data_IF_343798254805
#
_entry.id   IF_343798254805
#
_cell.length_a   1.000
_cell.length_b   1.000
_cell.length_c   1.000
_cell.angle_alpha   90.00
_cell.angle_beta   90.00
_cell.angle_gamma   90.00
#
_symmetry.space_group_name_H-M   'P 1'
#
loop_
_entity.id
_entity.type
_entity.pdbx_description
1 polymer ?
#
# COMPACT_ATOMS: atom_id res chain seq x y z
N UNK A 1 -10.84 18.17 -2.46
CA UNK A 1 -11.45 17.55 -2.95
C UNK A 1 -10.36 16.11 -3.04
N UNK A 2 -10.61 14.94 -2.07
CA UNK A 2 -9.86 14.10 -1.33
C UNK A 2 -10.03 12.89 -2.38
N UNK A 3 -8.83 12.62 -2.48
CA UNK A 3 -9.02 11.59 -3.72
C UNK A 3 -9.04 10.30 -3.00
N UNK A 4 -9.94 9.93 -2.72
CA UNK A 4 -10.16 8.19 -2.62
C UNK A 4 -10.15 7.45 -3.79
N UNK A 5 -9.15 6.53 -3.15
CA UNK A 5 -8.33 5.22 -4.09
C UNK A 5 -9.01 3.69 -3.80
N UNK A 6 -9.82 2.99 -4.34
CA UNK A 6 -9.95 2.04 -3.85
C UNK A 6 -8.76 0.60 -3.67
N UNK A 7 -8.98 0.28 -2.12
CA UNK A 7 -7.88 -0.70 -1.83
C UNK A 7 -7.92 -1.71 -3.26
N UNK A 8 -8.74 -2.24 -3.17
CA UNK A 8 -8.66 -2.88 -4.60
C UNK A 8 -7.90 -2.92 -5.35
N UNK A 9 -7.42 -0.92 -6.35
CA UNK A 9 -6.89 -0.83 -6.77
C UNK A 9 -5.40 -0.58 -6.78
N UNK A 10 -4.91 -0.93 -5.21
CA UNK A 10 -3.80 -0.83 -4.82
C UNK A 10 -3.02 -2.25 -4.90
N UNK A 11 -1.91 -2.03 -6.05
CA UNK A 11 -1.01 -3.26 -5.86
C UNK A 11 0.05 -3.75 -5.17
N UNK A 12 0.49 -2.46 -4.36
CA UNK A 12 1.57 -2.78 -3.28
C UNK A 12 1.67 -1.48 -2.73
N UNK A 13 2.18 -1.38 -1.31
CA UNK A 13 2.66 -0.09 -0.48
C UNK A 13 4.40 -0.29 -0.61
N UNK A 14 5.13 0.91 -0.46
CA UNK A 14 6.78 1.28 -0.65
C UNK A 14 6.74 2.27 0.82
N UNK A 15 7.97 1.63 1.30
CA UNK A 15 8.51 3.45 1.65
C UNK A 15 9.90 3.96 1.16
N UNK A 16 9.55 5.04 0.38
CA UNK A 16 11.00 5.30 0.21
C UNK A 16 11.10 6.97 0.89
N UNK A 17 12.47 7.12 1.46
CA UNK A 17 13.04 8.46 2.22
C UNK A 17 11.98 8.68 3.39
N UNK A 18 11.91 7.56 4.19
CA UNK A 18 10.26 7.96 5.43
C UNK A 18 9.09 8.44 4.91
N UNK A 19 8.69 8.09 3.68
CA UNK A 19 7.41 8.35 2.88
C UNK A 19 6.88 7.02 2.49
N UNK A 20 5.84 6.84 2.42
CA UNK A 20 5.08 5.81 2.14
C UNK A 20 3.92 5.93 1.07
N UNK A 21 4.46 5.19 -0.23
CA UNK A 21 3.20 5.39 -1.44
C UNK A 21 2.37 4.05 -1.76
N UNK A 22 1.70 4.51 -2.02
CA UNK A 22 0.67 3.31 -3.01
C UNK A 22 0.68 2.71 -4.20
N UNK A 23 0.98 1.85 -4.47
CA UNK A 23 0.91 2.04 -6.07
C UNK A 23 0.00 1.53 -7.07
N UNK A 24 -0.51 1.95 -7.73
CA UNK A 24 -1.98 0.96 -8.44
C UNK A 24 -1.02 0.78 -9.51
N UNK A 25 -1.78 0.71 -10.73
CA UNK A 25 -1.35 0.19 -11.97
C UNK A 25 -1.14 1.37 -13.43
N UNK A 26 -1.87 2.71 -12.68
CA UNK A 26 -1.71 3.71 -13.85
C UNK A 26 -1.03 4.74 -12.81
N UNK A 27 -0.98 5.14 -10.96
CA UNK A 27 -0.82 5.83 -10.88
C UNK A 27 -0.06 5.56 -9.13
N UNK A 28 0.66 6.47 -8.96
CA UNK A 28 1.52 6.34 -7.24
C UNK A 28 0.84 7.76 -6.48
N UNK A 29 0.42 7.55 -4.99
CA UNK A 29 -0.28 7.93 -4.60
C UNK A 29 0.48 8.38 -3.11
N UNK A 30 0.83 9.01 -2.13
CA UNK A 30 0.85 9.02 -1.05
C UNK A 30 0.10 8.96 0.25
N UNK A 31 0.68 8.07 0.77
CA UNK A 31 -0.71 7.66 2.15
C UNK A 31 0.50 7.94 3.75
N UNK A 32 -0.90 8.72 4.56
CA UNK A 32 -0.41 9.18 6.04
C UNK A 32 -0.73 7.75 6.98
N UNK A 33 0.10 7.21 6.23
CA UNK A 33 0.08 5.30 7.20
C UNK A 33 1.58 5.00 7.12
N UNK A 34 1.60 4.55 8.22
CA UNK A 34 3.21 3.39 8.67
C UNK A 34 2.45 2.24 7.86
N UNK A 35 3.41 1.51 7.68
CA UNK A 35 2.93 -0.05 7.19
C UNK A 35 2.74 -0.89 7.67
N UNK A 36 3.00 -0.38 8.97
CA UNK A 36 2.42 -1.36 10.28
C UNK A 36 1.23 -1.53 11.02
N UNK A 37 0.40 -0.16 10.53
CA UNK A 37 -0.81 0.32 10.38
C UNK A 37 -1.40 -0.65 9.16
N UNK A 38 -0.99 -0.16 7.80
CA UNK A 38 -1.63 -0.79 6.73
C UNK A 38 -1.96 -2.26 6.92
N UNK A 39 -1.02 -3.09 7.27
CA UNK A 39 -1.09 -4.40 7.93
C UNK A 39 -2.11 -4.54 8.84
N UNK A 40 -2.19 -3.80 9.66
CA UNK A 40 -3.12 -4.06 10.74
C UNK A 40 -4.76 -3.69 10.50
N UNK A 41 -4.42 -3.16 9.25
CA UNK A 41 -6.09 -2.49 8.88
C UNK A 41 -6.58 -3.63 7.93
N UNK A 42 -5.80 -4.25 7.25
CA UNK A 42 -5.91 -4.62 5.93
C UNK A 42 -5.47 -6.05 5.45
N UNK A 43 -5.15 -6.46 6.84
CA UNK A 43 -4.29 -8.09 7.25
C UNK A 43 -5.01 -9.58 6.43
N UNK A 44 -5.54 -9.21 5.88
CA UNK A 44 -6.35 -10.49 5.12
C UNK A 44 -5.45 -10.53 3.61
N UNK A 45 -5.63 -9.43 3.10
CA UNK A 45 -4.99 -9.34 1.36
C UNK A 45 -3.55 -9.00 1.69
N UNK A 46 -2.70 -8.26 2.64
CA UNK A 46 -1.87 -7.82 2.34
C UNK A 46 -0.50 -8.91 2.99
N UNK A 47 0.58 -8.57 2.39
CA UNK A 47 1.61 -10.03 2.88
C UNK A 47 3.31 -8.73 2.75
N UNK A 48 3.64 -8.75 3.32
CA UNK A 48 5.09 -8.23 3.67
C UNK A 48 5.93 -9.32 2.72
N UNK A 49 6.54 -8.33 1.67
CA UNK A 49 7.86 -9.06 1.09
C UNK A 49 9.30 -8.42 1.00
N UNK A 50 9.18 -7.84 1.56
CA UNK A 50 10.31 -7.01 2.26
C UNK A 50 9.99 -5.92 3.46
N UNK A 51 11.84 -5.39 4.01
CA UNK A 51 11.27 -4.24 4.80
C UNK A 51 10.27 -3.02 4.60
N UNK A 52 10.82 -2.73 3.07
CA UNK A 52 10.03 -1.47 2.57
C UNK A 52 8.38 -1.88 2.29
N UNK A 53 8.26 -3.00 1.67
CA UNK A 53 7.06 -3.14 0.84
C UNK A 53 6.47 -3.97 1.66
N UNK A 54 4.95 -3.85 1.16
CA UNK A 54 3.99 -4.83 1.73
C UNK A 54 2.77 -4.54 0.38
N UNK A 55 2.72 -6.19 -0.16
CA UNK A 55 2.28 -6.75 -1.69
C UNK A 55 0.73 -6.89 -1.07
N UNK A 56 -0.18 -6.68 -1.99
CA UNK A 56 -1.85 -6.65 -2.17
C UNK A 56 -1.48 -8.21 -2.83
N UNK A 57 -1.76 -9.45 -2.45
CA UNK A 57 -1.82 -10.77 -2.49
C UNK A 57 -3.03 -11.26 -3.77
N UNK A 58 -4.20 -10.29 -4.00
CA UNK A 58 -5.55 -10.48 -4.88
C UNK A 58 -4.64 -10.35 -6.24
N UNK A 59 -3.54 -9.78 -6.24
CA UNK A 59 -3.10 -9.58 -7.22
C UNK A 59 -1.82 -10.62 -7.87
N UNK A 60 -1.46 -11.84 -7.04
CA UNK A 60 -0.67 -12.58 -7.50
C UNK A 60 -1.60 -13.66 -8.21
#
# INVERSE_FOLDING_TARGET
>A
MDNYISLSEILFFETEDANISSHTCDNIYQVNYNLYELEEILSNNLMRISKPTVLNINYI
#
